data_IF_139932006947
#
_entry.id   IF_139932006947
#
_cell.length_a   1.000
_cell.length_b   1.000
_cell.length_c   1.000
_cell.angle_alpha   90.00
_cell.angle_beta   90.00
_cell.angle_gamma   90.00
#
_symmetry.space_group_name_H-M   'P 1'
#
loop_
_entity.id
_entity.type
_entity.pdbx_description
1 polymer ?
#
# COMPACT_ATOMS: atom_id res chain seq x y z
N UNK A 1 -2.02 -13.82 22.39
CA UNK A 1 -2.41 -13.62 21.21
C UNK A 1 -2.42 -12.42 20.55
N UNK A 2 -1.24 -11.39 20.35
CA UNK A 2 -1.40 -10.30 20.55
C UNK A 2 -2.45 -10.15 19.05
N UNK A 3 -3.01 -9.28 19.10
CA UNK A 3 -3.86 -8.65 18.10
C UNK A 3 -3.29 -7.51 17.20
N UNK A 4 -2.19 -7.77 15.99
CA UNK A 4 -1.16 -6.84 15.66
C UNK A 4 -2.44 -5.71 14.91
N UNK A 5 -2.84 -4.38 15.57
CA UNK A 5 -3.66 -3.43 14.36
C UNK A 5 -2.75 -2.65 13.85
N UNK A 6 -3.51 -3.22 12.31
CA UNK A 6 -2.75 -2.57 11.08
C UNK A 6 -2.63 -0.91 11.34
N UNK A 7 -1.91 0.33 11.30
CA UNK A 7 -2.00 1.74 10.91
C UNK A 7 -2.94 1.94 9.95
N UNK A 8 -2.66 1.40 8.82
CA UNK A 8 -3.42 1.83 7.96
C UNK A 8 -4.74 0.66 7.14
N UNK A 9 -5.68 1.40 6.39
CA UNK A 9 -6.56 0.59 5.95
C UNK A 9 -6.92 0.34 4.80
N UNK A 10 -7.75 -0.53 3.97
CA UNK A 10 -8.00 -0.65 2.16
C UNK A 10 -8.70 0.43 2.30
N UNK A 11 -8.55 1.08 1.19
CA UNK A 11 -8.80 2.26 0.34
C UNK A 11 -8.16 3.52 0.82
N UNK A 12 -7.50 3.44 1.90
CA UNK A 12 -6.11 4.86 2.37
C UNK A 12 -5.54 5.20 1.17
N UNK A 13 -5.26 6.56 1.01
CA UNK A 13 -4.26 6.61 0.59
C UNK A 13 -2.91 7.49 1.10
N UNK A 14 -1.81 6.80 0.94
CA UNK A 14 -0.85 6.86 1.95
C UNK A 14 0.26 7.77 0.68
N UNK A 15 1.55 7.80 1.39
CA UNK A 15 3.04 8.61 0.64
C UNK A 15 4.01 7.51 1.32
N UNK A 16 4.55 7.17 0.55
CA UNK A 16 5.92 6.50 1.05
C UNK A 16 6.87 7.70 1.44
N UNK A 17 7.83 7.45 2.82
CA UNK A 17 8.57 8.45 3.93
C UNK A 17 9.51 8.88 3.12
N UNK A 18 10.37 8.31 2.22
CA UNK A 18 11.50 8.49 1.49
C UNK A 18 11.19 9.06 -0.15
N UNK A 19 10.74 7.67 -0.67
CA UNK A 19 10.08 7.86 -2.30
C UNK A 19 9.41 8.54 -2.60
N UNK A 20 9.93 9.36 -3.64
CA UNK A 20 8.29 10.43 -4.10
C UNK A 20 7.25 9.63 -4.92
N UNK A 21 6.64 9.08 -3.93
CA UNK A 21 5.39 7.98 -4.70
C UNK A 21 3.76 7.86 -3.57
N UNK A 22 2.93 8.34 -4.51
CA UNK A 22 2.05 7.83 -3.21
C UNK A 22 1.21 6.88 -3.88
N UNK A 23 0.07 6.35 -3.40
CA UNK A 23 -1.15 5.51 -3.70
C UNK A 23 -2.04 4.87 -2.54
N UNK A 24 -3.13 3.96 -3.34
CA UNK A 24 -3.78 3.84 -2.59
C UNK A 24 -3.95 2.37 -1.80
N UNK A 25 -3.82 1.85 -0.92
CA UNK A 25 -4.01 0.40 -0.15
C UNK A 25 -5.20 -0.60 -0.57
N UNK A 26 -5.17 -0.91 -1.38
CA UNK A 26 -5.52 -2.65 -1.88
C UNK A 26 -5.48 -3.85 -1.27
N UNK A 27 -4.66 -3.98 -0.26
CA UNK A 27 -4.36 -5.29 0.38
C UNK A 27 -3.24 -5.26 1.54
N UNK A 28 -3.23 -5.94 2.60
CA UNK A 28 -2.77 -5.98 3.54
C UNK A 28 -1.76 -7.49 4.13
N UNK A 29 -0.67 -7.71 4.27
CA UNK A 29 -0.18 -8.82 4.58
C UNK A 29 0.03 -8.62 5.93
N UNK A 30 -0.13 -9.52 6.97
CA UNK A 30 0.13 -9.11 8.42
C UNK A 30 1.73 -9.42 8.71
N UNK A 31 2.35 -10.04 7.85
CA UNK A 31 3.92 -10.26 8.08
C UNK A 31 4.88 -9.81 6.48
N UNK A 32 5.62 -9.77 6.52
CA UNK A 32 6.16 -10.18 5.32
C UNK A 32 6.12 -11.35 4.32
N UNK A 33 5.22 -11.17 3.03
CA UNK A 33 4.53 -12.58 2.32
C UNK A 33 5.72 -12.48 0.71
N UNK A 34 6.73 -11.44 0.92
CA UNK A 34 7.05 -11.96 -1.15
C UNK A 34 8.08 -12.58 -0.76
N UNK A 35 8.83 -12.51 -2.18
CA UNK A 35 10.08 -13.48 -2.26
C UNK A 35 11.37 -13.35 -1.40
N UNK A 36 12.25 -14.09 -1.10
CA UNK A 36 13.18 -13.89 -0.51
C UNK A 36 14.33 -13.11 -1.44
N UNK A 37 14.57 -13.96 -2.96
CA UNK A 37 15.13 -12.71 -3.76
C UNK A 37 15.02 -11.20 -3.60
N UNK A 38 13.52 -10.72 -3.23
CA UNK A 38 12.73 -9.28 -3.66
C UNK A 38 13.61 -8.70 -2.23
N UNK A 39 13.91 -9.49 -0.62
CA UNK A 39 13.93 -9.37 0.16
C UNK A 39 15.53 -9.43 0.01
N UNK A 40 16.31 -10.48 -0.23
CA UNK A 40 17.81 -9.64 -0.59
C UNK A 40 18.63 -9.12 -1.67
N UNK A 41 17.79 -8.68 -2.33
CA UNK A 41 18.17 -7.18 -3.42
C UNK A 41 17.63 -5.88 -2.70
N UNK A 42 17.20 -5.62 -1.40
CA UNK A 42 16.94 -4.45 -0.99
C UNK A 42 18.52 -4.50 -0.24
N UNK A 43 19.36 -3.45 -0.17
CA UNK A 43 20.19 -2.74 0.65
C UNK A 43 20.65 -3.15 1.85
N UNK A 44 21.41 -3.24 2.87
CA UNK A 44 20.91 -4.39 4.15
C UNK A 44 20.51 -3.19 5.07
N UNK A 45 21.06 -1.86 4.91
CA UNK A 45 20.97 -0.44 5.47
C UNK A 45 19.36 -0.37 5.52
N UNK A 46 18.56 -0.57 4.71
CA UNK A 46 17.46 -0.23 4.11
C UNK A 46 16.12 -1.09 4.42
N UNK A 47 16.50 -2.80 4.99
CA UNK A 47 15.67 -3.90 4.68
C UNK A 47 14.37 -3.48 6.24
N UNK A 48 13.43 -3.57 5.94
CA UNK A 48 12.56 -3.28 7.03
C UNK A 48 12.12 -4.27 7.74
N UNK A 49 11.53 -4.59 8.97
CA UNK A 49 11.26 -5.89 9.41
C UNK A 49 10.52 -6.48 9.02
N UNK A 50 10.82 -8.07 9.15
CA UNK A 50 9.49 -8.95 8.27
C UNK A 50 8.43 -8.68 9.26
N UNK A 51 8.44 -8.79 10.95
CA UNK A 51 7.29 -8.91 11.45
C UNK A 51 6.29 -8.04 11.77
N UNK A 52 6.45 -7.06 10.66
CA UNK A 52 4.88 -5.92 10.90
C UNK A 52 4.23 -6.40 9.13
N UNK A 53 3.07 -5.41 9.42
CA UNK A 53 2.18 -5.29 8.14
C UNK A 53 2.77 -4.96 6.69
N UNK A 54 2.50 -5.31 5.79
CA UNK A 54 3.34 -4.75 4.46
C UNK A 54 1.85 -4.60 3.76
N UNK A 55 1.67 -3.74 3.11
CA UNK A 55 0.57 -2.98 2.01
C UNK A 55 0.61 -3.33 0.59
N UNK A 56 -0.19 -3.49 0.19
CA UNK A 56 -0.03 -3.67 -1.33
C UNK A 56 -0.69 -2.23 -2.11
N UNK A 57 -0.08 -1.21 -2.44
CA UNK A 57 -0.32 0.07 -2.99
C UNK A 57 -0.64 0.09 -5.19
N UNK A 58 -1.77 0.18 -5.05
CA UNK A 58 -2.18 0.82 -6.56
C UNK A 58 -1.39 2.22 -6.32
N UNK A 59 0.16 2.56 -6.99
CA UNK A 59 0.53 3.85 -6.17
C UNK A 59 0.97 4.45 -8.27
N UNK A 60 1.65 5.76 -7.83
CA UNK A 60 1.85 6.61 -8.84
C UNK A 60 2.88 7.46 -8.96
N UNK A 61 3.74 7.63 -9.46
CA UNK A 61 4.70 8.60 -9.35
C UNK A 61 5.19 9.42 -10.70
N UNK A 62 5.93 10.34 -10.96
CA UNK A 62 6.41 11.35 -12.28
C UNK A 62 6.46 10.43 -13.28
N UNK A 63 6.60 8.84 -13.59
CA UNK A 63 7.09 7.92 -14.53
C UNK A 63 5.64 7.42 -14.83
N UNK A 64 4.88 7.48 -14.07
CA UNK A 64 2.95 6.51 -14.35
C UNK A 64 3.19 5.63 -12.93
N UNK A 65 1.47 4.94 -13.32
CA UNK A 65 0.83 4.08 -11.98
C UNK A 65 1.83 2.66 -12.58
N UNK A 66 2.31 2.23 -11.16
CA UNK A 66 2.57 0.87 -10.99
C UNK A 66 1.96 -0.17 -9.48
N UNK A 67 1.94 -0.74 -9.38
CA UNK A 67 1.96 -1.78 -8.27
C UNK A 67 3.57 -1.90 -7.31
N UNK A 68 3.06 -1.20 -6.15
CA UNK A 68 4.15 -1.09 -4.64
C UNK A 68 3.81 -1.77 -3.67
N UNK A 69 4.43 -3.01 -3.06
CA UNK A 69 4.38 -3.21 -1.91
C UNK A 69 5.91 -2.73 -0.88
N UNK A 70 5.05 -2.39 0.05
CA UNK A 70 5.99 -1.80 1.00
C UNK A 70 5.61 -1.55 2.42
N UNK A 71 6.71 -2.11 3.37
CA UNK A 71 6.38 -1.91 4.82
C UNK A 71 5.36 -0.75 5.36
N UNK A 72 5.17 -1.54 6.57
CA UNK A 72 4.23 -0.16 7.47
C UNK A 72 5.19 1.02 7.84
N UNK A 73 5.95 0.62 8.53
CA UNK A 73 7.10 1.75 9.06
C UNK A 73 7.58 3.00 7.62
N UNK A 74 7.29 2.36 6.44
CA UNK A 74 7.82 3.46 5.29
C UNK A 74 6.38 3.99 4.94
N UNK A 75 5.53 3.83 5.42
CA UNK A 75 4.54 4.92 5.07
C UNK A 75 4.27 5.44 5.98
N UNK A 76 3.00 7.27 5.62
CA UNK A 76 2.92 7.94 5.92
C UNK A 76 1.49 7.92 5.53
N UNK A 77 0.42 8.64 6.15
CA UNK A 77 -0.82 9.24 5.56
C UNK A 77 -0.59 10.00 4.68
N UNK A 78 -1.18 10.37 3.61
CA UNK A 78 -1.91 11.32 2.80
C UNK A 78 -2.20 12.70 3.23
N UNK A 79 -2.11 13.72 4.00
CA UNK A 79 -2.54 14.69 4.70
C UNK A 79 -4.14 15.78 3.68
N UNK A 80 -3.70 15.84 2.42
CA UNK A 80 -4.89 15.88 1.19
C UNK A 80 -4.36 15.51 0.04
N UNK A 81 -5.82 14.20 -0.08
CA UNK A 81 -5.43 12.99 -0.82
C UNK A 81 -6.39 13.78 -1.82
N UNK A 82 -5.60 13.89 -2.84
CA UNK A 82 -6.34 13.38 -4.36
C UNK A 82 -6.63 12.37 -4.96
N UNK A 83 -7.85 12.11 -5.26
CA UNK A 83 -7.18 10.67 -6.24
C UNK A 83 -6.40 10.02 -6.79
N UNK A 84 -5.57 9.22 -6.93
CA UNK A 84 -4.44 8.51 -7.47
C UNK A 84 -4.93 8.02 -8.87
N UNK A 85 -3.97 8.25 -9.84
CA UNK A 85 -4.25 7.97 -11.17
C UNK A 85 -3.60 6.57 -11.84
N UNK A 86 -4.41 5.53 -11.12
CA UNK A 86 -3.91 4.03 -11.52
C UNK A 86 -4.80 3.35 -12.18
N UNK A 87 -4.89 2.98 -13.30
CA UNK A 87 -5.53 2.15 -14.31
C UNK A 87 -6.66 0.96 -13.73
N UNK A 88 -6.10 -0.14 -12.91
CA UNK A 88 -6.86 -0.60 -11.92
C UNK A 88 -8.13 -0.05 -10.95
N UNK A 89 -7.81 1.62 -10.43
CA UNK A 89 -8.34 1.83 -9.50
C UNK A 89 -9.95 1.23 -9.49
N UNK A 90 -10.19 1.45 -10.99
CA UNK A 90 -11.89 0.99 -10.87
C UNK A 90 -11.98 -0.26 -10.69
N UNK A 91 -11.33 -1.54 -11.07
CA UNK A 91 -11.00 -2.80 -11.16
C UNK A 91 -11.69 -2.58 -9.27
N UNK A 92 -10.59 -2.35 -7.99
CA UNK A 92 -10.87 -2.57 -6.45
C UNK A 92 -11.85 -1.60 -6.22
N UNK A 93 -12.08 -0.50 -6.60
CA UNK A 93 -13.12 0.55 -5.86
C UNK A 93 -14.20 0.95 -6.66
N UNK A 94 -14.68 1.28 -6.41
CA UNK A 94 -16.23 1.88 -6.16
C UNK A 94 -16.20 3.52 -6.60
N UNK A 95 -14.90 3.54 -5.77
CA UNK A 95 -14.99 5.05 -5.86
C UNK A 95 -14.44 5.53 -4.54
N UNK A 96 -14.38 7.33 -4.38
CA UNK A 96 -13.55 7.91 -3.59
C UNK A 96 -15.27 8.71 -2.76
N UNK A 97 -14.78 8.34 -1.54
CA UNK A 97 -16.07 9.46 -0.28
C UNK A 97 -14.85 9.58 0.63
N UNK A 98 -15.34 11.24 1.48
CA UNK A 98 -14.32 11.37 2.19
C UNK A 98 -12.83 10.80 2.74
N UNK A 99 -12.14 11.56 1.80
CA UNK A 99 -11.00 10.76 1.94
C UNK A 99 -10.24 9.43 1.26
N UNK A 100 -11.18 8.59 1.69
CA UNK A 100 -11.05 6.93 1.48
C UNK A 100 -11.76 6.33 -0.12
N UNK A 101 -11.42 5.44 -0.46
CA UNK A 101 -11.93 4.86 -1.43
C UNK A 101 -12.41 3.63 -1.07
N UNK A 102 -13.78 3.31 -1.69
CA UNK A 102 -14.53 2.20 -1.28
C UNK A 102 -14.34 0.65 -1.63
N UNK A 103 -13.52 -0.05 -1.13
CA UNK A 103 -13.33 -1.37 -1.77
C UNK A 103 -14.91 -1.89 -2.24
N UNK A 104 -14.76 -1.95 -3.70
CA UNK A 104 -15.22 -3.56 -3.71
C UNK A 104 -15.49 -4.84 -3.32
N UNK A 105 -16.61 -5.14 -2.98
CA UNK A 105 -16.31 -6.75 -2.35
C UNK A 105 -16.02 -7.92 -3.03
N UNK A 106 -15.51 -8.00 -2.84
CA UNK A 106 -14.06 -9.12 -3.77
C UNK A 106 -15.14 -10.52 -3.63
N UNK A 107 -15.81 -10.53 -4.78
CA UNK A 107 -16.85 -12.15 -5.13
C UNK A 107 -15.57 -12.82 -5.18
N UNK A 108 -15.39 -13.53 -3.71
CA UNK A 108 -14.65 -15.48 -3.89
C UNK A 108 -15.93 -15.95 -4.36
N UNK A 109 -15.10 -16.37 -5.85
CA UNK A 109 -16.15 -17.45 -6.29
C UNK A 109 -15.85 -18.76 -5.90
#
# INVERSE_FOLDING_TARGET
MDIRTAKFQIGQIVKHRVHPFRGVIFDVDPEFANTEEWWQSIPIENRPRKEQPYYHLLAENAQGPYIAYVSEQNLVPEENPDPVSHPEIDTFFEGLRDDLYIARPRVAN
#
